data_IF_092892557283
#
_entry.id   IF_092892557283
#
_cell.length_a   1.000
_cell.length_b   1.000
_cell.length_c   1.000
_cell.angle_alpha   90.00
_cell.angle_beta   90.00
_cell.angle_gamma   90.00
#
_symmetry.space_group_name_H-M   'P 1'
#
loop_
_entity.id
_entity.type
_entity.pdbx_description
1 polymer ?
#
# COMPACT_ATOMS: atom_id res chain seq x y z
N UNK A 1 -17.57 -7.03 -4.21
CA UNK A 1 -16.77 -5.79 -3.59
C UNK A 1 -16.17 -6.39 -2.60
N UNK A 2 -15.30 -5.71 -2.35
CA UNK A 2 -14.94 -5.52 -0.28
C UNK A 2 -14.97 -4.34 -0.47
N UNK A 3 -16.02 -3.79 0.36
CA UNK A 3 -16.41 -2.10 0.70
C UNK A 3 -15.42 -1.37 1.12
N UNK A 4 -14.33 -1.71 2.34
CA UNK A 4 -13.49 -1.38 2.99
C UNK A 4 -12.02 -0.94 1.47
N UNK A 5 -11.93 -2.10 1.23
CA UNK A 5 -10.68 -1.84 0.68
C UNK A 5 -11.02 -0.75 -0.85
N UNK A 6 -12.53 -0.55 -1.21
CA UNK A 6 -13.17 0.32 -1.94
C UNK A 6 -12.88 1.57 -1.54
N UNK A 7 -13.09 1.70 -0.59
CA UNK A 7 -13.47 3.03 0.49
C UNK A 7 -11.54 3.47 0.57
N UNK A 8 -10.64 2.73 0.85
CA UNK A 8 -9.18 3.10 0.93
C UNK A 8 -9.08 3.44 -0.17
N UNK A 9 -9.40 2.55 -1.26
CA UNK A 9 -9.09 3.02 -2.80
C UNK A 9 -9.50 4.68 -2.94
N UNK A 10 -10.12 4.70 -2.75
CA UNK A 10 -10.67 6.16 -2.90
C UNK A 10 -10.56 7.23 -1.89
N UNK A 11 -10.15 6.96 -0.93
CA UNK A 11 -9.37 7.41 0.30
C UNK A 11 -8.37 8.25 -0.21
N UNK A 12 -7.20 7.02 -0.32
CA UNK A 12 -6.20 7.44 -1.15
C UNK A 12 -5.52 8.17 -2.16
N UNK A 13 -6.85 8.12 -3.12
CA UNK A 13 -6.85 9.09 -4.36
C UNK A 13 -7.04 10.33 -3.97
N UNK A 14 -8.06 10.69 -2.87
CA UNK A 14 -8.89 12.34 -2.31
C UNK A 14 -7.77 12.54 -1.58
N UNK A 15 -6.58 11.62 -1.08
CA UNK A 15 -5.46 12.60 -0.02
C UNK A 15 -4.42 12.82 -0.90
N UNK A 16 -4.41 12.74 -2.09
CA UNK A 16 -3.28 13.32 -2.92
C UNK A 16 -3.00 14.63 -2.82
N UNK A 17 -4.32 15.43 -3.01
CA UNK A 17 -3.99 16.87 -3.06
C UNK A 17 -2.85 17.38 -1.40
N UNK A 18 -2.83 17.00 -0.81
CA UNK A 18 -2.50 17.09 0.54
C UNK A 18 -0.71 17.01 0.62
N UNK A 19 -0.13 16.25 -0.04
CA UNK A 19 1.21 16.70 -0.29
C UNK A 19 1.55 17.69 -1.18
N UNK A 20 0.94 17.48 -2.28
CA UNK A 20 0.86 18.61 -3.41
C UNK A 20 1.02 19.74 -2.69
N UNK A 21 0.08 20.15 -1.93
CA UNK A 21 -0.03 22.04 -0.73
C UNK A 21 0.54 21.68 0.07
N UNK A 22 1.43 20.65 0.60
CA UNK A 22 2.58 20.85 1.46
C UNK A 22 3.63 20.94 0.80
N UNK A 23 4.54 20.61 0.01
CA UNK A 23 5.45 20.76 -1.06
C UNK A 23 4.98 22.80 -1.29
N UNK A 24 4.16 22.95 -1.81
CA UNK A 24 3.85 24.33 -1.83
C UNK A 24 3.58 25.29 -0.84
N UNK A 25 3.53 24.90 0.45
CA UNK A 25 3.18 25.33 1.85
C UNK A 25 4.58 25.10 2.82
N UNK A 26 5.35 24.22 3.04
CA UNK A 26 5.77 24.00 3.67
C UNK A 26 7.05 23.20 3.05
N UNK A 27 8.04 23.73 2.30
CA UNK A 27 8.85 23.29 1.27
C UNK A 27 10.10 22.33 2.08
N UNK A 28 10.05 21.55 2.89
CA UNK A 28 11.07 21.09 3.58
C UNK A 28 12.01 19.81 2.72
N UNK A 29 12.96 20.05 3.22
CA UNK A 29 14.02 19.38 2.42
C UNK A 29 14.50 18.45 3.27
N UNK A 30 14.09 17.16 3.12
CA UNK A 30 14.93 15.96 3.88
C UNK A 30 15.63 14.95 3.05
N UNK A 31 16.57 14.81 3.57
CA UNK A 31 17.88 14.05 2.02
C UNK A 31 17.90 14.74 0.68
N UNK A 32 18.03 15.79 0.91
CA UNK A 32 18.30 16.48 -0.38
C UNK A 32 17.21 17.12 -1.03
N UNK A 33 15.87 16.33 -0.66
CA UNK A 33 14.48 16.51 -1.77
C UNK A 33 13.44 16.74 -0.95
N UNK A 34 12.39 17.42 -1.52
CA UNK A 34 11.19 17.94 -0.74
C UNK A 34 10.41 16.78 -0.10
N UNK A 35 10.23 17.02 1.44
CA UNK A 35 9.96 16.36 2.14
C UNK A 35 8.43 15.33 1.63
N UNK A 36 7.25 16.12 1.01
CA UNK A 36 6.06 15.81 0.29
C UNK A 36 5.92 14.86 -0.52
N UNK A 37 7.35 14.66 -1.15
CA UNK A 37 7.38 13.65 -2.38
C UNK A 37 7.42 12.63 -1.82
N UNK A 38 7.63 11.62 -1.08
CA UNK A 38 7.50 10.67 -0.29
C UNK A 38 6.25 10.08 -0.25
N UNK A 39 5.24 10.97 0.55
CA UNK A 39 3.77 10.72 1.20
C UNK A 39 3.16 10.97 -0.12
N UNK A 40 3.06 11.49 -1.12
CA UNK A 40 2.90 11.48 -2.86
C UNK A 40 2.79 10.38 -3.58
N UNK A 41 4.29 9.82 -3.77
CA UNK A 41 4.45 8.75 -4.27
C UNK A 41 4.15 7.81 -3.53
N UNK A 42 3.68 7.36 -2.35
CA UNK A 42 3.38 6.50 -1.01
C UNK A 42 1.40 6.89 -1.44
N UNK A 43 0.91 7.55 -1.76
CA UNK A 43 -0.41 7.78 -2.27
C UNK A 43 -0.86 7.16 -3.34
N UNK A 44 -0.18 7.60 -4.18
CA UNK A 44 -0.58 6.86 -5.96
C UNK A 44 -0.48 5.98 -5.75
N UNK A 45 1.26 5.14 -5.13
CA UNK A 45 0.93 3.88 -5.29
C UNK A 45 0.10 2.60 -4.74
N UNK A 46 -0.46 3.65 -3.45
CA UNK A 46 -1.25 2.66 -2.56
C UNK A 46 -2.74 2.87 -3.34
N UNK A 47 -3.04 3.96 -4.09
CA UNK A 47 -4.41 4.09 -4.98
C UNK A 47 -4.13 2.75 -5.91
N UNK A 48 -3.06 2.87 -6.76
CA UNK A 48 -3.31 1.66 -7.75
C UNK A 48 -3.02 0.28 -7.24
N UNK A 49 -2.09 0.20 -6.54
CA UNK A 49 -2.18 -1.18 -5.64
C UNK A 49 -3.53 -1.72 -5.28
N UNK A 50 -4.17 -1.04 -4.63
CA UNK A 50 -5.34 -1.28 -3.87
C UNK A 50 -6.44 -1.31 -5.33
N UNK A 51 -6.71 -0.66 -6.13
CA UNK A 51 -7.14 -0.68 -7.39
C UNK A 51 -7.07 -2.20 -8.14
N UNK A 52 -5.39 -2.53 -8.21
CA UNK A 52 -5.03 -3.61 -8.78
C UNK A 52 -5.51 -4.79 -7.72
N UNK A 53 -5.64 -4.53 -6.62
CA UNK A 53 -5.85 -6.00 -5.83
C UNK A 53 -7.75 -6.10 -5.63
N UNK A 54 -8.50 -5.09 -5.92
CA UNK A 54 -10.06 -5.09 -6.38
C UNK A 54 -9.80 -5.93 -7.43
N UNK A 55 -9.17 -5.43 -8.17
CA UNK A 55 -10.01 -5.98 -9.71
C UNK A 55 -9.09 -8.00 -9.22
N UNK A 56 -7.80 -8.11 -9.11
CA UNK A 56 -7.44 -9.09 -9.25
C UNK A 56 -8.62 -10.03 -7.91
N UNK A 57 -8.75 -9.90 -7.07
CA UNK A 57 -9.69 -10.36 -6.18
C UNK A 57 -11.10 -10.90 -6.36
N UNK A 58 -11.57 -10.61 -7.53
CA UNK A 58 -13.13 -10.83 -8.30
C UNK A 58 -12.71 -12.03 -9.35
N UNK A 59 -11.78 -12.24 -9.15
CA UNK A 59 -11.41 -13.72 -9.74
C UNK A 59 -11.20 -14.80 -8.62
N UNK A 60 -11.00 -14.75 -7.25
CA UNK A 60 -10.64 -15.37 -6.50
C UNK A 60 -11.99 -16.64 -6.66
N UNK A 61 -12.18 -17.59 -6.27
CA UNK A 61 -13.44 -18.50 -6.07
C UNK A 61 -13.79 -19.08 -4.38
N UNK A 62 -14.50 -19.28 -4.48
CA UNK A 62 -14.33 -20.35 -3.00
C UNK A 62 -13.70 -19.91 -1.93
N UNK A 63 -12.98 -18.64 -1.71
CA UNK A 63 -12.02 -17.88 -0.74
C UNK A 63 -12.71 -16.99 0.30
N UNK A 64 -13.99 -17.15 -0.01
CA UNK A 64 -14.32 -15.61 0.96
C UNK A 64 -13.50 -14.87 2.02
N UNK A 65 -13.11 -15.77 3.19
CA UNK A 65 -12.45 -15.34 4.24
C UNK A 65 -11.21 -14.64 3.75
N UNK A 66 -10.26 -15.53 3.20
CA UNK A 66 -8.88 -14.67 2.23
C UNK A 66 -9.23 -13.47 1.65
N UNK A 67 -10.10 -13.74 0.71
CA UNK A 67 -10.39 -12.77 0.12
C UNK A 67 -10.42 -11.19 0.99
N UNK A 68 -11.42 -11.65 1.98
CA UNK A 68 -11.69 -10.67 2.77
C UNK A 68 -10.62 -9.98 3.52
N UNK A 69 -9.44 -11.24 4.04
CA UNK A 69 -8.65 -10.49 5.19
C UNK A 69 -7.53 -10.09 3.94
N UNK A 70 -7.23 -10.76 3.40
CA UNK A 70 -6.45 -9.79 1.92
C UNK A 70 -6.81 -8.35 1.66
N UNK A 71 -7.84 -7.97 1.75
CA UNK A 71 -8.26 -7.18 0.82
C UNK A 71 -8.17 -6.00 2.20
N UNK A 72 -8.65 -6.50 3.39
CA UNK A 72 -8.86 -5.38 4.78
C UNK A 72 -7.53 -5.42 4.82
N UNK A 73 -6.55 -6.16 5.05
CA UNK A 73 -4.86 -6.08 5.28
C UNK A 73 -4.44 -5.01 4.30
N UNK A 74 -4.67 -4.93 3.45
CA UNK A 74 -4.09 -4.33 2.57
C UNK A 74 -4.42 -3.47 2.10
N UNK A 75 -5.73 -2.60 2.98
CA UNK A 75 -6.12 -1.41 2.91
C UNK A 75 -5.33 -0.82 3.95
N UNK A 76 -5.52 -1.46 4.99
CA UNK A 76 -5.44 -1.28 6.50
C UNK A 76 -3.95 -0.71 6.70
N UNK A 77 -3.02 -1.79 6.70
CA UNK A 77 -1.39 -1.42 6.26
C UNK A 77 -0.88 -0.18 5.18
N UNK A 78 -1.66 -0.22 4.24
CA UNK A 78 -1.15 0.85 3.30
C UNK A 78 -1.05 2.14 4.03
N UNK A 79 -2.52 2.19 5.16
CA UNK A 79 -2.60 3.44 5.62
C UNK A 79 -1.69 3.57 6.84
N UNK A 80 -1.31 2.20 7.62
CA UNK A 80 -0.08 2.84 8.49
C UNK A 80 1.01 3.37 7.73
N UNK A 81 1.23 2.92 6.46
CA UNK A 81 2.15 3.50 5.93
C UNK A 81 2.25 4.61 5.57
N UNK A 82 1.31 5.75 5.28
CA UNK A 82 1.39 7.16 5.11
C UNK A 82 0.94 7.55 5.91
N UNK A 83 0.51 7.55 7.08
CA UNK A 83 0.02 7.97 8.34
C UNK A 83 1.90 8.21 8.89
N UNK A 84 2.47 6.93 8.97
CA UNK A 84 3.85 7.09 10.10
C UNK A 84 5.01 8.06 8.90
N UNK A 85 5.09 7.52 7.54
CA UNK A 85 5.79 8.77 6.55
C UNK A 85 5.21 9.86 6.81
N UNK A 86 4.20 10.51 6.71
CA UNK A 86 3.51 11.54 6.70
C UNK A 86 3.78 12.57 8.01
N UNK A 87 4.05 11.60 9.36
CA UNK A 87 4.08 11.94 10.46
C UNK A 87 5.80 12.53 10.44
N UNK A 88 6.40 11.23 10.38
CA UNK A 88 7.94 11.46 9.67
C UNK A 88 8.18 13.06 9.05
N UNK A 89 7.66 13.35 7.97
CA UNK A 89 7.22 14.44 7.26
C UNK A 89 7.27 15.77 8.02
N UNK A 90 6.04 15.70 9.07
CA UNK A 90 6.26 16.90 10.14
C UNK A 90 7.31 17.24 11.15
N UNK A 91 7.60 15.87 11.50
CA UNK A 91 8.95 15.43 12.00
C UNK A 91 10.24 16.07 11.82
N UNK A 92 10.58 16.25 11.01
CA UNK A 92 11.43 17.19 9.81
C UNK A 92 12.53 15.63 9.62
N UNK A 93 12.09 14.64 9.20
CA UNK A 93 12.94 13.52 9.85
C UNK A 93 13.10 12.25 8.94
N UNK A 94 13.36 11.62 8.44
CA UNK A 94 13.41 10.24 7.51
C UNK A 94 12.54 9.33 8.40
N UNK A 95 11.62 8.06 7.29
CA UNK A 95 11.05 7.44 7.98
C UNK A 95 11.77 6.11 7.32
N UNK A 96 12.65 5.80 6.78
CA UNK A 96 13.40 4.44 6.44
C UNK A 96 14.76 4.45 7.12
N UNK A 97 15.50 3.74 7.95
CA UNK A 97 16.88 3.40 8.54
C UNK A 97 17.10 4.33 9.55
N UNK A 98 16.11 4.78 9.76
CA UNK A 98 16.11 5.48 10.96
C UNK A 98 15.46 5.31 12.43
N UNK A 99 17.00 5.43 13.12
CA UNK A 99 17.39 4.71 14.31
C UNK A 99 17.84 5.47 15.36
N UNK A 100 17.39 7.13 14.97
CA UNK A 100 18.01 8.26 16.54
C UNK A 100 17.73 7.98 17.47
N UNK A 101 16.34 7.98 17.58
CA UNK A 101 15.65 7.99 18.92
C UNK A 101 15.01 6.23 18.91
N UNK A 102 14.11 6.05 20.39
CA UNK A 102 13.10 5.32 20.27
C UNK A 102 12.27 4.78 19.47
N UNK A 103 11.63 6.36 19.41
CA UNK A 103 10.28 6.87 18.38
C UNK A 103 10.60 6.67 17.08
N UNK A 104 11.60 6.69 16.52
CA UNK A 104 12.47 6.25 15.52
C UNK A 104 11.95 5.14 14.82
N UNK A 105 12.93 4.59 15.75
CA UNK A 105 13.25 2.54 15.81
C UNK A 105 12.06 2.09 15.67
N UNK A 106 11.09 2.50 16.53
CA UNK A 106 9.35 2.08 16.04
C UNK A 106 8.50 2.34 15.28
N UNK A 107 9.13 3.29 14.51
CA UNK A 107 8.26 3.65 13.69
C UNK A 107 8.94 3.14 12.15
N UNK A 108 9.89 3.07 12.05
CA UNK A 108 10.55 2.42 11.15
C UNK A 108 10.46 0.65 10.95
N UNK A 109 10.52 0.30 12.02
CA UNK A 109 10.27 -1.00 12.52
C UNK A 109 8.56 -1.54 12.35
N UNK A 110 7.72 -0.65 12.57
CA UNK A 110 6.25 -1.09 11.96
C UNK A 110 6.24 -1.11 11.03
N UNK A 111 6.98 -0.14 9.96
CA UNK A 111 6.71 -0.04 8.84
C UNK A 111 7.42 -1.35 8.17
N UNK A 112 8.33 -1.72 8.11
CA UNK A 112 9.35 -2.69 8.02
C UNK A 112 8.29 -4.01 8.10
N UNK A 113 7.48 -4.26 9.50
CA UNK A 113 6.53 -5.01 9.28
C UNK A 113 4.94 -5.25 8.63
N UNK A 114 4.77 -4.10 8.34
CA UNK A 114 3.72 -3.47 7.53
C UNK A 114 3.77 -3.98 6.19
N UNK A 115 5.00 -3.32 5.90
CA UNK A 115 5.18 -4.01 4.23
C UNK A 115 5.80 -5.43 3.72
N UNK A 116 6.10 -5.98 4.61
CA UNK A 116 6.14 -7.53 5.02
C UNK A 116 5.36 -8.43 5.09
N UNK A 117 3.97 -7.79 5.41
CA UNK A 117 2.85 -8.52 5.88
C UNK A 117 2.09 -8.02 4.42
N UNK A 118 2.06 -6.82 4.09
CA UNK A 118 2.11 -6.70 2.48
C UNK A 118 2.10 -7.53 1.08
N UNK A 119 3.24 -7.87 1.24
CA UNK A 119 3.90 -8.80 0.51
C UNK A 119 3.61 -10.54 0.97
N UNK A 120 3.56 -10.76 1.97
CA UNK A 120 3.08 -11.91 2.20
C UNK A 120 1.71 -12.07 1.95
N UNK A 121 0.60 -11.26 2.00
CA UNK A 121 -0.44 -10.81 1.09
C UNK A 121 -0.83 -11.24 -0.21
N UNK A 122 -0.16 -10.14 -0.60
CA UNK A 122 0.60 -10.11 -2.47
C UNK A 122 0.97 -11.17 -2.92
N UNK A 123 1.95 -12.55 -2.34
CA UNK A 123 2.34 -14.00 -2.58
C UNK A 123 1.24 -14.85 -2.23
N UNK A 124 0.48 -14.89 -0.75
CA UNK A 124 -0.87 -15.71 -0.81
C UNK A 124 -1.68 -15.61 -2.09
N UNK A 125 -2.56 -14.13 -2.49
CA UNK A 125 -3.00 -14.03 -3.87
C UNK A 125 -2.08 -14.48 -5.00
N UNK A 126 -1.29 -14.00 -5.34
CA UNK A 126 -0.15 -15.07 -6.40
C UNK A 126 -0.46 -16.21 -6.36
N UNK A 127 -0.40 -17.31 -5.67
CA UNK A 127 -0.44 -18.64 -5.04
C UNK A 127 -1.62 -19.20 -5.16
N UNK A 128 -2.92 -18.42 -4.85
CA UNK A 128 -4.07 -18.79 -4.96
C UNK A 128 -4.46 -18.68 -6.48
N UNK A 129 -4.17 -17.37 -7.23
CA UNK A 129 -4.46 -17.58 -8.57
C UNK A 129 -3.67 -18.47 -9.78
N UNK A 130 -2.29 -18.77 -9.00
CA UNK A 130 -1.81 -19.39 -9.97
C UNK A 130 -2.23 -20.62 -9.87
N UNK A 131 -2.71 -21.33 -9.16
CA UNK A 131 -3.08 -23.07 -8.93
C UNK A 131 -4.64 -23.01 -8.85
N UNK A 132 -5.52 -21.90 -9.11
CA UNK A 132 -6.89 -22.07 -9.52
C UNK A 132 -6.47 -22.80 -10.53
N UNK A 133 -7.75 -23.15 -11.17
CA UNK A 133 -8.37 -23.21 -12.79
C UNK A 133 -9.14 -22.02 -13.12
N UNK A 134 -9.00 -21.78 -14.27
CA UNK A 134 -9.57 -21.05 -14.78
C UNK A 134 -10.08 -20.92 -16.15
N UNK A 135 -11.92 -20.58 -16.62
CA UNK A 135 -12.03 -21.51 -17.70
C UNK A 135 -11.29 -20.94 -19.31
N UNK A 136 -10.58 -19.57 -19.25
CA UNK A 136 -9.93 -18.97 -19.75
C UNK A 136 -8.69 -18.77 -19.94
N UNK A 137 -7.93 -20.05 -20.75
CA UNK A 137 -6.21 -20.29 -20.47
C UNK A 137 -5.28 -19.03 -20.72
N UNK A 138 -5.89 -18.82 -22.00
CA UNK A 138 -5.21 -17.43 -22.33
C UNK A 138 -4.83 -16.27 -21.14
N UNK A 139 -6.20 -15.95 -21.06
CA UNK A 139 -6.28 -15.41 -19.66
C UNK A 139 -5.56 -15.41 -18.24
N UNK A 140 -5.56 -16.85 -17.95
CA UNK A 140 -5.51 -17.62 -16.94
C UNK A 140 -3.62 -17.07 -17.04
N UNK A 141 -2.86 -17.76 -18.18
CA UNK A 141 -1.38 -17.15 -18.29
C UNK A 141 -0.84 -15.57 -17.95
N UNK A 142 -2.21 -15.15 -18.79
CA UNK A 142 -1.23 -13.38 -18.76
C UNK A 142 -1.53 -12.52 -17.15
N UNK A 143 -2.32 -13.58 -16.27
CA UNK A 143 -2.78 -12.95 -14.68
C UNK A 143 -1.30 -13.85 -14.38
N UNK A 144 -0.69 -15.40 -14.34
CA UNK A 144 -0.13 -15.86 -14.18
C UNK A 144 1.33 -15.34 -14.52
N UNK A 145 1.91 -14.67 -15.29
CA UNK A 145 3.00 -13.82 -15.19
C UNK A 145 2.77 -12.33 -15.22
N UNK A 146 1.83 -12.37 -14.64
CA UNK A 146 1.73 -10.71 -14.45
C UNK A 146 1.78 -10.42 -13.06
N UNK A 147 1.95 -11.82 -12.22
CA UNK A 147 1.73 -11.92 -10.59
C UNK A 147 2.77 -12.41 -10.15
#
# INVERSE_FOLDING_TARGET
>A
MNRLLTFTTILYVLLIPLPLIGMLLDPKVITGVNGWIKPLKFLISAAVYNATFLWLLTYVHGRRRLVRIVATGTGLLLLVEIVLITLQVFRNTTSHFNVSTPLDAAIFSTMGTAITLLAIMNLMLAIVLMRQRMDNRVFAWGLRLGV
#
